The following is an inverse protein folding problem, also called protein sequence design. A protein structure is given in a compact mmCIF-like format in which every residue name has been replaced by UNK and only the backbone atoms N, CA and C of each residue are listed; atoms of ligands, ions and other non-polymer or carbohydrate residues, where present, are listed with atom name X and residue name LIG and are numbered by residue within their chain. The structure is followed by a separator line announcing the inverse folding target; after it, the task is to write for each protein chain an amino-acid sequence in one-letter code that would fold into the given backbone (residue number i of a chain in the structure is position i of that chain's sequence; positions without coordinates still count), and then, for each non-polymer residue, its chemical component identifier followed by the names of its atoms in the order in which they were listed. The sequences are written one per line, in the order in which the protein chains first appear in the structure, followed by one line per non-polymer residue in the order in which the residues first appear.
data_IF_750880319129
#
_entry.id   IF_750880319129
#
_cell.length_a   1.000
_cell.length_b   1.000
_cell.length_c   1.000
_cell.angle_alpha   90.00
_cell.angle_beta   90.00
_cell.angle_gamma   90.00
#
_symmetry.space_group_name_H-M   'P 1'
#
loop_
_entity.id
_entity.type
_entity.pdbx_description
1 polymer ?
#
# COMPACT_ATOMS: atom_id res chain seq x y z
N UNK A 1 -48.15 -11.74 -22.67
CA UNK A 1 -48.65 -11.32 -21.09
C UNK A 1 -47.73 -10.30 -20.21
N UNK A 2 -48.31 -9.24 -19.71
CA UNK A 2 -47.88 -7.96 -19.34
C UNK A 2 -47.75 -8.96 -17.52
N UNK A 3 -46.68 -8.83 -16.58
CA UNK A 3 -47.05 -8.55 -15.41
C UNK A 3 -45.53 -7.71 -14.80
N UNK A 4 -45.94 -6.15 -14.90
CA UNK A 4 -45.92 -5.12 -13.80
C UNK A 4 -44.50 -5.50 -13.18
N UNK A 5 -43.78 -4.42 -13.13
CA UNK A 5 -43.72 -3.56 -12.32
C UNK A 5 -43.29 -3.77 -10.78
N UNK A 6 -42.13 -3.45 -10.05
CA UNK A 6 -41.81 -2.33 -8.94
C UNK A 6 -40.72 -1.62 -8.98
N UNK A 7 -39.91 -0.78 -9.51
CA UNK A 7 -39.75 0.54 -8.75
C UNK A 7 -38.78 0.41 -7.64
N UNK A 8 -37.45 0.07 -7.59
CA UNK A 8 -36.42 0.53 -7.02
C UNK A 8 -35.78 1.27 -7.57
N UNK A 9 -36.62 3.17 -7.78
CA UNK A 9 -35.89 4.11 -8.31
C UNK A 9 -34.80 4.59 -6.75
N UNK A 10 -33.36 4.61 -7.26
CA UNK A 10 -32.94 5.61 -7.01
C UNK A 10 -31.81 6.24 -7.88
N UNK A 11 -31.87 7.42 -8.54
CA UNK A 11 -30.49 7.34 -9.18
C UNK A 11 -29.85 8.12 -8.22
N UNK A 12 -28.29 7.32 -8.43
CA UNK A 12 -27.30 7.60 -7.55
C UNK A 12 -26.61 8.69 -8.34
N UNK A 13 -27.09 10.19 -7.84
CA UNK A 13 -26.37 11.04 -8.44
C UNK A 13 -24.76 10.56 -8.56
N UNK A 14 -24.33 11.01 -10.03
CA UNK A 14 -22.99 11.62 -10.05
C UNK A 14 -22.39 12.10 -9.26
N UNK A 15 -22.15 11.87 -8.06
CA UNK A 15 -21.70 12.47 -7.00
C UNK A 15 -20.31 12.26 -7.07
N UNK A 16 -19.35 12.63 -8.14
CA UNK A 16 -17.86 12.90 -7.82
C UNK A 16 -17.37 11.62 -6.55
N UNK A 17 -16.90 10.51 -7.03
CA UNK A 17 -15.73 9.71 -6.09
C UNK A 17 -14.77 10.61 -6.31
N UNK A 18 -14.62 11.87 -5.15
CA UNK A 18 -13.26 12.15 -5.42
C UNK A 18 -12.04 11.36 -4.65
N UNK A 19 -12.35 10.63 -5.52
CA UNK A 19 -11.19 9.29 -5.55
C UNK A 19 -9.73 10.21 -5.44
N UNK A 20 -9.30 10.44 -4.05
CA UNK A 20 -8.05 10.99 -3.82
C UNK A 20 -7.03 10.21 -5.14
N UNK A 21 -6.18 11.13 -5.88
CA UNK A 21 -5.13 10.74 -6.96
C UNK A 21 -4.33 10.07 -6.44
N UNK A 22 -4.58 8.37 -6.72
CA UNK A 22 -3.83 7.55 -6.01
C UNK A 22 -2.49 8.28 -6.64
N UNK A 23 -1.50 8.51 -5.61
CA UNK A 23 0.19 8.79 -5.73
C UNK A 23 0.64 7.64 -6.86
N UNK A 24 0.86 7.83 -7.86
CA UNK A 24 1.16 7.26 -9.22
C UNK A 24 2.80 7.23 -8.63
N UNK A 25 3.29 6.81 -7.76
CA UNK A 25 4.50 6.98 -7.36
C UNK A 25 5.17 6.14 -8.38
N UNK A 26 6.22 7.30 -8.55
CA UNK A 26 7.05 7.15 -9.75
C UNK A 26 7.96 6.35 -9.06
N UNK A 27 8.57 5.38 -9.76
CA UNK A 27 9.57 4.74 -9.36
C UNK A 27 10.80 5.09 -10.16
N UNK A 28 11.82 6.40 -9.42
CA UNK A 28 12.40 6.58 -9.75
C UNK A 28 13.27 5.63 -10.73
N UNK A 29 14.33 5.64 -11.44
CA UNK A 29 15.03 4.84 -11.65
C UNK A 29 16.58 4.96 -11.27
N UNK A 30 16.88 6.37 -10.27
CA UNK A 30 17.85 6.50 -9.53
C UNK A 30 18.59 5.64 -8.83
N UNK A 31 19.73 5.09 -9.27
CA UNK A 31 20.78 4.50 -8.20
C UNK A 31 21.10 5.30 -7.21
N UNK A 32 19.96 4.97 -6.19
CA UNK A 32 19.95 5.14 -4.88
C UNK A 32 21.16 4.39 -4.29
N UNK A 33 22.67 5.10 -4.14
CA UNK A 33 23.58 4.55 -3.30
C UNK A 33 23.75 4.84 -1.84
N UNK A 34 24.18 4.16 -0.84
CA UNK A 34 24.08 4.00 0.54
C UNK A 34 25.50 4.23 0.86
N UNK A 35 25.90 5.13 1.78
CA UNK A 35 27.04 4.97 2.36
C UNK A 35 27.53 3.88 3.24
N UNK A 36 29.08 3.70 3.26
CA UNK A 36 29.00 2.74 4.00
C UNK A 36 28.86 2.63 5.08
N UNK A 37 28.88 3.61 6.29
CA UNK A 37 28.62 3.90 7.46
C UNK A 37 26.45 3.61 7.39
N UNK A 38 25.82 3.73 6.56
CA UNK A 38 24.42 3.40 6.15
C UNK A 38 24.35 2.29 6.23
N UNK A 39 24.99 1.28 5.29
CA UNK A 39 25.01 -0.13 5.45
C UNK A 39 25.25 -0.69 6.94
N UNK A 40 26.44 -0.38 7.43
CA UNK A 40 26.50 -0.44 8.91
C UNK A 40 25.54 -0.99 9.96
N UNK A 41 24.61 0.42 9.27
CA UNK A 41 23.86 0.27 10.64
C UNK A 41 22.37 -0.79 10.07
N UNK A 42 22.45 -0.52 8.56
CA UNK A 42 21.75 -1.81 7.76
C UNK A 42 21.79 -2.95 8.41
N UNK A 43 23.14 -3.71 8.63
CA UNK A 43 23.41 -4.37 8.95
C UNK A 43 23.00 -4.76 10.71
N UNK A 44 23.54 -3.92 11.67
CA UNK A 44 23.05 -3.87 12.67
C UNK A 44 21.52 -4.04 13.06
N UNK A 45 20.34 -3.21 12.58
CA UNK A 45 19.40 -3.73 12.64
C UNK A 45 19.04 -5.29 12.06
N UNK A 46 19.27 -5.34 11.04
CA UNK A 46 19.03 -6.76 10.49
C UNK A 46 19.68 -8.07 11.15
N UNK A 47 20.51 -7.74 11.80
CA UNK A 47 21.10 -8.88 13.12
C UNK A 47 20.29 -8.49 14.09
N UNK A 48 19.65 -7.60 14.67
CA UNK A 48 18.62 -7.21 15.68
C UNK A 48 17.53 -8.07 15.35
N UNK A 49 16.70 -8.08 14.60
CA UNK A 49 15.64 -8.27 13.67
C UNK A 49 15.76 -10.03 13.70
N UNK A 50 16.76 -10.38 13.39
CA UNK A 50 16.96 -11.76 13.24
C UNK A 50 16.88 -12.64 14.20
N UNK A 51 17.52 -12.37 15.15
CA UNK A 51 17.37 -12.12 17.01
C UNK A 51 16.30 -12.54 17.08
N UNK A 52 15.34 -11.20 17.17
CA UNK A 52 13.88 -11.29 17.32
C UNK A 52 13.07 -12.48 16.94
N UNK A 53 13.11 -12.89 15.56
CA UNK A 53 12.21 -13.43 15.12
C UNK A 53 12.66 -14.69 15.59
N UNK A 54 14.09 -15.10 15.65
CA UNK A 54 14.91 -16.44 16.51
C UNK A 54 14.49 -17.08 17.63
N UNK A 55 13.79 -15.67 18.38
CA UNK A 55 13.51 -15.74 20.09
C UNK A 55 11.76 -16.23 19.62
N UNK A 56 11.83 -15.34 19.12
CA UNK A 56 9.64 -15.74 18.66
C UNK A 56 9.19 -17.13 18.01
N UNK A 57 10.47 -17.80 17.50
CA UNK A 57 9.98 -19.03 17.10
C UNK A 57 11.02 -20.40 18.09
N UNK A 58 11.12 -19.79 19.04
CA UNK A 58 11.54 -20.86 20.27
C UNK A 58 10.27 -21.44 21.22
#
# INVERSE_FOLDING_TARGET
MEKEQKQCGLQLPLHQDVSLPVPRDTFSMEKKVITAEQYRDWQLIAARLRKKINRERS
#
